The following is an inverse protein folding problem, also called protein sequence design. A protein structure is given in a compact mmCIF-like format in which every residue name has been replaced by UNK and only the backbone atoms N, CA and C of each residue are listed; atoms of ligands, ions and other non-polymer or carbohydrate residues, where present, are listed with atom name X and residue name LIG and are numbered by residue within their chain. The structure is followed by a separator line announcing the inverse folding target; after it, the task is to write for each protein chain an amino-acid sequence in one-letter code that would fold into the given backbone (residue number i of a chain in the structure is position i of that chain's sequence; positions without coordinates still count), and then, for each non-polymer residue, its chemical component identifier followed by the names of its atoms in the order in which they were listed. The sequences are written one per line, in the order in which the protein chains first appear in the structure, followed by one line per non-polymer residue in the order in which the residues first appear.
data_IF_775182000179
#
_entry.id   IF_775182000179
#
_cell.length_a   1.000
_cell.length_b   1.000
_cell.length_c   1.000
_cell.angle_alpha   90.00
_cell.angle_beta   90.00
_cell.angle_gamma   90.00
#
_symmetry.space_group_name_H-M   'P 1'
#
loop_
_entity.id
_entity.type
_entity.pdbx_description
1 polymer ?
#
# COMPACT_ATOMS: atom_id res chain seq x y z
N UNK A 1 24.01 -11.69 9.00
CA UNK A 1 24.93 -12.23 8.50
C UNK A 1 25.26 -10.88 7.17
N UNK A 2 26.45 -10.62 6.81
CA UNK A 2 26.16 -9.40 5.76
C UNK A 2 26.50 -10.02 4.66
N UNK A 3 25.79 -9.93 3.36
CA UNK A 3 26.01 -10.10 2.11
C UNK A 3 27.63 -9.92 1.52
N UNK A 4 28.80 -9.47 2.29
CA UNK A 4 29.34 -8.68 2.02
C UNK A 4 30.81 -9.39 1.67
N UNK A 5 31.18 -10.74 2.11
CA UNK A 5 31.95 -11.49 2.14
C UNK A 5 32.39 -11.66 0.90
N UNK A 6 33.53 -10.89 0.85
CA UNK A 6 34.49 -11.29 -0.57
C UNK A 6 34.21 -12.46 -1.27
N UNK A 7 34.68 -13.43 -0.64
CA UNK A 7 34.76 -14.98 -1.37
C UNK A 7 32.95 -15.63 -1.88
N UNK A 8 32.16 -15.32 -1.08
CA UNK A 8 30.60 -15.41 -1.23
C UNK A 8 30.32 -14.55 -2.56
N UNK A 9 30.58 -13.43 -2.47
CA UNK A 9 30.37 -12.29 -3.97
C UNK A 9 31.05 -12.93 -4.76
N UNK A 10 32.09 -13.40 -4.97
CA UNK A 10 33.11 -14.15 -6.03
C UNK A 10 32.54 -15.82 -6.94
N UNK A 11 32.15 -16.01 -6.15
CA UNK A 11 30.96 -17.28 -6.37
C UNK A 11 29.95 -16.96 -7.16
N UNK A 12 29.12 -16.19 -6.38
CA UNK A 12 27.77 -16.02 -6.66
C UNK A 12 27.79 -14.63 -7.82
N UNK A 13 28.94 -14.13 -8.24
CA UNK A 13 29.24 -13.25 -9.63
C UNK A 13 29.12 -13.81 -10.94
N UNK A 14 29.60 -15.28 -10.27
CA UNK A 14 30.18 -16.22 -11.35
C UNK A 14 29.06 -16.80 -12.26
N UNK A 15 27.56 -16.75 -12.02
CA UNK A 15 26.15 -17.04 -12.25
C UNK A 15 25.45 -15.90 -11.88
N UNK A 16 25.21 -14.70 -12.45
CA UNK A 16 24.29 -13.58 -12.02
C UNK A 16 22.67 -14.26 -12.86
N UNK A 17 21.69 -14.38 -12.36
CA UNK A 17 20.51 -14.12 -12.76
C UNK A 17 20.38 -12.27 -13.93
N UNK A 18 19.30 -12.64 -15.03
CA UNK A 18 19.38 -11.50 -15.33
C UNK A 18 18.57 -10.96 -14.65
N UNK A 19 18.25 -9.58 -14.26
CA UNK A 19 17.18 -8.91 -13.37
C UNK A 19 16.52 -7.70 -14.40
N UNK A 20 15.58 -7.72 -14.44
CA UNK A 20 14.50 -6.44 -15.56
C UNK A 20 14.16 -5.85 -14.26
N UNK A 21 14.05 -5.02 -13.82
CA UNK A 21 13.54 -3.83 -13.06
C UNK A 21 12.30 -2.88 -14.12
N UNK A 22 10.81 -3.72 -13.56
CA UNK A 22 10.07 -2.46 -14.26
C UNK A 22 9.49 -1.24 -12.41
N UNK A 23 9.39 -0.30 -13.00
CA UNK A 23 8.78 0.97 -12.35
C UNK A 23 7.49 0.50 -12.45
N UNK A 24 6.33 0.51 -12.16
CA UNK A 24 4.83 0.95 -11.94
C UNK A 24 4.30 1.90 -11.59
N UNK A 25 3.81 2.89 -12.46
CA UNK A 25 3.63 4.14 -12.04
C UNK A 25 1.91 4.27 -11.28
N UNK A 26 1.45 5.04 -10.50
CA UNK A 26 0.33 4.41 -9.96
C UNK A 26 -0.69 5.83 -10.65
N UNK A 27 -1.66 5.41 -11.17
CA UNK A 27 -2.79 6.38 -11.96
C UNK A 27 -3.16 7.53 -11.73
N UNK A 28 -3.55 8.50 -11.82
CA UNK A 28 -3.89 9.88 -11.59
C UNK A 28 -4.85 9.95 -10.31
N UNK A 29 -5.87 9.20 -9.82
CA UNK A 29 -6.96 9.01 -9.36
C UNK A 29 -6.09 8.36 -7.94
N UNK A 30 -4.98 7.55 -8.06
CA UNK A 30 -4.81 6.97 -7.18
C UNK A 30 -3.45 8.00 -6.25
N UNK A 31 -2.63 8.40 -7.56
CA UNK A 31 -1.91 9.19 -6.78
C UNK A 31 -2.63 10.19 -6.05
N UNK A 32 -3.38 10.44 -6.40
CA UNK A 32 -4.60 11.50 -5.56
C UNK A 32 -4.91 11.28 -4.01
N UNK A 33 -5.46 9.78 -4.19
CA UNK A 33 -5.58 9.51 -3.08
C UNK A 33 -4.34 9.26 -2.06
N UNK A 34 -3.07 8.71 -2.57
CA UNK A 34 -2.09 8.73 -1.77
C UNK A 34 -1.71 9.77 -1.04
N UNK A 35 -1.81 10.99 -2.13
CA UNK A 35 -1.54 12.16 -1.43
C UNK A 35 -2.56 12.97 -0.74
N UNK A 36 -3.55 12.86 -0.68
CA UNK A 36 -4.95 13.22 0.45
C UNK A 36 -4.32 12.06 1.79
N UNK A 37 -4.02 10.94 1.68
CA UNK A 37 -3.93 10.26 2.93
C UNK A 37 -2.74 10.64 3.61
N UNK A 38 -1.51 11.16 2.86
CA UNK A 38 -0.01 11.63 3.29
C UNK A 38 -0.10 13.05 3.79
N UNK A 39 -0.98 13.59 3.10
CA UNK A 39 -1.27 14.91 4.16
C UNK A 39 -2.23 14.79 5.12
N UNK A 40 -3.35 14.29 5.41
CA UNK A 40 -4.19 13.85 6.38
C UNK A 40 -2.90 13.14 7.76
N UNK A 41 -2.13 12.27 7.30
CA UNK A 41 -1.23 11.66 8.09
C UNK A 41 -0.49 12.54 8.55
N UNK A 42 0.43 13.93 8.12
CA UNK A 42 1.40 15.05 8.09
C UNK A 42 0.51 15.69 9.15
N UNK A 43 -0.86 16.27 9.00
CA UNK A 43 -1.77 17.04 10.07
C UNK A 43 -1.71 16.32 11.27
N UNK A 44 -1.65 14.80 11.13
CA UNK A 44 -2.27 13.82 12.33
C UNK A 44 -0.71 14.20 13.37
N UNK A 45 0.24 13.52 12.18
CA UNK A 45 1.51 13.90 13.14
C UNK A 45 1.97 14.99 13.94
N UNK A 46 1.80 16.06 13.24
CA UNK A 46 1.92 17.59 13.71
C UNK A 46 1.12 17.93 14.71
N UNK A 47 -0.26 17.47 14.51
CA UNK A 47 -1.08 17.90 15.96
C UNK A 47 -0.21 16.18 17.44
N UNK A 48 0.13 15.25 17.17
CA UNK A 48 0.77 14.41 17.91
C UNK A 48 2.02 14.89 18.76
N UNK A 49 2.75 15.98 17.52
CA UNK A 49 3.96 16.28 18.09
C UNK A 49 3.60 17.96 19.12
N UNK A 50 2.51 18.20 18.93
CA UNK A 50 2.10 19.31 19.25
C UNK A 50 1.37 19.13 20.66
N UNK A 51 1.07 18.34 21.06
CA UNK A 51 0.19 17.60 22.07
C UNK A 51 1.56 17.43 23.33
N UNK A 52 2.35 16.85 22.59
CA UNK A 52 3.81 16.01 23.61
C UNK A 52 4.89 16.82 23.57
N UNK A 53 4.64 17.99 23.54
CA UNK A 53 6.07 18.87 23.61
C UNK A 53 6.58 18.74 25.20
N UNK A 54 7.92 18.32 25.15
CA UNK A 54 8.59 18.23 26.53
C UNK A 54 8.42 16.80 27.02
N UNK A 55 7.54 15.88 26.44
CA UNK A 55 7.60 14.35 26.59
C UNK A 55 8.11 13.65 26.09
N UNK A 56 8.53 13.91 24.79
CA UNK A 56 9.39 13.20 23.68
C UNK A 56 10.19 14.05 22.85
N UNK A 57 11.36 13.75 22.70
CA UNK A 57 11.94 14.49 21.53
C UNK A 57 11.33 13.82 20.20
N UNK A 58 10.59 14.61 19.70
CA UNK A 58 10.13 14.08 18.48
C UNK A 58 10.44 14.56 17.27
N UNK A 59 11.91 15.45 17.10
CA UNK A 59 12.16 16.23 15.93
C UNK A 59 13.02 14.94 14.62
N UNK A 60 13.17 14.09 15.51
CA UNK A 60 13.50 12.40 14.54
C UNK A 60 12.46 12.47 13.66
N UNK A 61 11.40 12.18 14.13
CA UNK A 61 10.30 11.24 13.75
C UNK A 61 9.42 12.78 12.24
N UNK A 62 10.58 12.41 11.64
CA UNK A 62 9.90 13.21 10.24
C UNK A 62 8.96 13.15 9.57
N UNK A 63 7.91 13.98 8.77
CA UNK A 63 7.08 13.94 7.89
C UNK A 63 7.28 13.08 7.19
N UNK A 64 8.66 12.94 6.36
CA UNK A 64 9.01 12.00 5.51
C UNK A 64 8.74 10.99 5.67
N UNK A 65 8.81 10.20 7.08
CA UNK A 65 8.88 8.85 7.42
C UNK A 65 7.41 8.35 7.63
N UNK A 66 6.61 9.04 7.48
CA UNK A 66 5.15 8.44 7.14
C UNK A 66 5.15 7.49 5.85
N UNK A 67 5.66 8.02 4.52
CA UNK A 67 6.31 7.14 3.37
C UNK A 67 6.66 5.72 3.71
N UNK A 68 7.37 6.05 4.98
CA UNK A 68 8.18 4.28 5.04
C UNK A 68 7.34 3.31 5.73
N UNK A 69 7.74 2.38 5.06
CA UNK A 69 7.37 0.62 5.28
C UNK A 69 7.38 0.63 6.78
N UNK A 70 8.48 1.03 7.54
CA UNK A 70 8.69 1.33 9.13
C UNK A 70 8.30 2.23 9.98
N UNK A 71 7.38 3.27 9.60
CA UNK A 71 6.78 4.47 10.20
C UNK A 71 6.08 4.10 11.49
N UNK A 72 5.71 2.75 11.70
CA UNK A 72 4.76 2.60 13.27
C UNK A 72 5.73 1.89 14.00
N UNK A 73 6.68 0.94 13.87
CA UNK A 73 7.51 0.14 14.09
C UNK A 73 8.00 1.34 14.91
N UNK A 74 8.70 2.53 14.03
CA UNK A 74 9.48 3.41 15.02
C UNK A 74 9.17 4.08 15.19
N UNK A 75 7.52 4.63 15.26
CA UNK A 75 6.91 5.56 16.27
C UNK A 75 6.52 4.53 17.39
N UNK A 76 5.98 2.76 17.25
CA UNK A 76 6.00 2.43 19.02
C UNK A 76 7.21 2.52 19.41
N UNK A 77 8.26 2.10 19.04
CA UNK A 77 9.73 2.05 19.83
C UNK A 77 9.41 3.66 20.51
N UNK A 78 9.45 4.93 20.26
CA UNK A 78 8.99 6.17 20.31
C UNK A 78 8.57 6.04 21.38
N UNK A 79 7.56 6.01 21.22
CA UNK A 79 6.56 6.12 22.54
C UNK A 79 6.15 5.21 23.17
N UNK A 80 6.73 3.64 23.36
CA UNK A 80 6.44 2.40 24.16
C UNK A 80 6.76 3.41 25.65
N UNK A 81 8.21 4.20 26.07
CA UNK A 81 8.81 4.42 27.34
C UNK A 81 7.89 5.54 27.64
N UNK A 82 6.60 6.14 27.05
CA UNK A 82 6.03 6.76 27.63
C UNK A 82 4.22 6.64 27.41
N UNK A 83 4.37 5.57 27.19
CA UNK A 83 3.09 5.82 26.73
C UNK A 83 1.76 5.59 27.51
N UNK A 84 2.45 5.32 28.98
CA UNK A 84 1.43 5.40 30.37
C UNK A 84 1.21 7.24 30.55
N UNK A 85 1.96 8.22 29.79
CA UNK A 85 1.69 9.19 30.25
C UNK A 85 0.87 9.77 28.70
N UNK A 86 0.65 9.21 28.10
CA UNK A 86 0.22 9.90 26.14
C UNK A 86 -1.64 10.06 26.76
N UNK A 87 -2.00 10.99 26.64
CA UNK A 87 -3.31 11.54 26.36
C UNK A 87 -4.33 10.34 25.99
N UNK A 88 -5.69 10.65 25.98
CA UNK A 88 -6.31 9.64 25.30
C UNK A 88 -6.40 10.26 23.96
N UNK A 89 -6.25 11.63 23.40
CA UNK A 89 -6.09 12.00 22.13
C UNK A 89 -5.16 11.83 21.45
N UNK A 90 -3.79 11.47 22.43
CA UNK A 90 -2.53 11.22 21.52
C UNK A 90 -3.09 10.18 21.14
N UNK A 91 -3.16 8.91 21.98
CA UNK A 91 -3.26 7.46 21.78
C UNK A 91 -4.28 7.17 20.22
N UNK A 92 -5.55 7.98 20.20
CA UNK A 92 -6.11 8.32 19.34
C UNK A 92 -5.81 8.32 18.02
N UNK A 93 -4.77 9.16 17.96
CA UNK A 93 -3.99 10.22 16.82
C UNK A 93 -3.37 8.57 16.34
N UNK A 94 -2.56 8.06 17.05
CA UNK A 94 -1.61 6.96 16.61
C UNK A 94 -2.73 5.96 16.29
N UNK A 95 -3.43 5.81 16.55
CA UNK A 95 -4.75 4.66 16.13
C UNK A 95 -5.08 5.09 14.46
N UNK A 96 -5.62 6.70 14.25
CA UNK A 96 -5.88 6.93 13.37
C UNK A 96 -4.81 6.87 12.17
N UNK A 97 -3.50 7.25 12.42
CA UNK A 97 -1.88 6.98 11.52
C UNK A 97 -2.01 5.68 11.54
N UNK A 98 -2.43 4.65 12.25
CA UNK A 98 -2.60 3.25 11.73
C UNK A 98 -4.14 2.68 10.46
N UNK A 99 -4.73 3.52 10.57
CA UNK A 99 -5.94 3.33 9.99
C UNK A 99 -5.57 3.98 8.55
N UNK A 100 -4.72 5.05 8.63
CA UNK A 100 -4.71 5.54 7.10
C UNK A 100 -3.57 4.84 6.72
N UNK A 101 -2.12 4.31 6.97
CA UNK A 101 -1.95 3.49 6.68
C UNK A 101 -2.31 2.13 6.23
N UNK A 102 -3.35 1.46 6.61
CA UNK A 102 -4.14 0.36 5.78
C UNK A 102 -4.27 0.92 4.97
N UNK A 103 -5.23 2.04 4.75
CA UNK A 103 -5.51 2.66 3.84
C UNK A 103 -5.22 2.42 2.45
N UNK A 104 -3.13 3.37 2.58
CA UNK A 104 -2.36 2.88 1.52
C UNK A 104 -1.67 1.42 1.00
N UNK A 105 -2.37 0.86 2.06
CA UNK A 105 -2.08 -0.99 1.93
C UNK A 105 -3.45 -1.16 0.83
N UNK A 106 -4.41 -0.79 1.37
CA UNK A 106 -5.55 -1.39 0.65
C UNK A 106 -5.72 -0.60 -0.73
N UNK A 107 -5.10 0.63 -1.02
CA UNK A 107 -5.01 1.54 -2.62
C UNK A 107 -4.26 0.65 -3.13
N UNK A 108 -2.74 0.11 -3.22
CA UNK A 108 -1.97 -0.82 -3.64
C UNK A 108 -2.64 -2.43 -3.89
N UNK A 109 -3.41 -2.97 -2.82
CA UNK A 109 -3.69 -4.08 -3.25
C UNK A 109 -5.20 -4.68 -3.26
N UNK A 110 -6.03 -3.84 -2.73
CA UNK A 110 -7.43 -3.69 -3.07
C UNK A 110 -8.04 -3.45 -4.48
N UNK A 111 -9.24 -3.34 -4.76
CA UNK A 111 -10.13 -3.18 -5.68
C UNK A 111 -10.87 -1.81 -5.18
N UNK A 112 -11.10 -0.99 -5.86
CA UNK A 112 -11.88 0.23 -5.38
C UNK A 112 -13.04 0.00 -4.73
N UNK A 113 -13.52 -0.84 -5.08
CA UNK A 113 -14.93 -1.59 -4.07
C UNK A 113 -14.89 -1.95 -2.70
N UNK A 114 -13.73 -2.30 -2.78
CA UNK A 114 -13.51 -2.49 -1.43
C UNK A 114 -12.75 -1.50 -0.72
N UNK A 115 -11.79 -0.67 -1.15
CA UNK A 115 -11.35 0.63 -0.22
C UNK A 115 -12.86 1.43 0.07
N UNK A 116 -13.90 1.61 -1.08
CA UNK A 116 -14.88 2.77 -0.61
C UNK A 116 -16.01 1.84 0.30
N UNK A 117 -15.75 1.12 0.52
CA UNK A 117 -16.61 0.65 1.51
C UNK A 117 -15.82 0.59 3.13
N UNK A 118 -14.71 0.08 2.88
CA UNK A 118 -13.87 0.41 4.06
C UNK A 118 -13.91 1.92 4.49
N UNK A 119 -13.81 2.95 3.11
CA UNK A 119 -13.63 4.35 3.69
C UNK A 119 -15.50 5.09 4.07
N UNK A 120 -16.26 4.27 3.64
CA UNK A 120 -17.24 4.53 4.23
C UNK A 120 -17.46 3.91 5.33
N UNK A 121 -16.84 3.04 6.26
CA UNK A 121 -16.95 2.81 7.30
C UNK A 121 -16.56 3.59 8.42
N UNK A 122 -15.61 3.97 7.58
CA UNK A 122 -14.32 5.30 8.90
C UNK A 122 -15.43 6.84 8.42
N UNK A 123 -16.45 6.52 8.03
CA UNK A 123 -17.85 8.36 8.45
C UNK A 123 -18.92 8.04 9.06
N UNK A 124 -18.97 6.43 9.68
CA UNK A 124 -19.82 6.52 10.33
C UNK A 124 -20.04 7.51 11.97
N UNK A 125 -21.14 7.86 12.21
CA UNK A 125 -21.05 8.96 13.03
C UNK A 125 -20.36 8.04 14.23
N UNK A 126 -20.28 6.93 15.02
CA UNK A 126 -19.41 6.77 15.69
C UNK A 126 -18.19 6.46 15.60
N UNK A 127 -18.07 6.41 14.41
CA UNK A 127 -16.04 6.53 14.13
C UNK A 127 -15.85 8.20 13.99
N UNK A 128 -16.56 8.48 13.32
CA UNK A 128 -16.39 9.82 13.77
C UNK A 128 -16.51 10.94 14.93
N UNK A 129 -17.11 10.41 15.66
CA UNK A 129 -17.28 10.60 17.08
C UNK A 129 -15.62 10.37 17.51
N UNK A 130 -15.32 9.55 17.95
CA UNK A 130 -14.04 8.18 18.16
C UNK A 130 -12.75 8.56 17.19
N UNK A 131 -12.70 9.33 16.36
CA UNK A 131 -11.63 9.26 15.59
C UNK A 131 -10.83 11.14 15.95
N UNK A 132 -9.49 11.05 15.88
CA UNK A 132 -8.82 12.67 15.79
C UNK A 132 -9.17 13.59 15.06
N UNK A 133 -10.90 13.55 14.05
CA UNK A 133 -11.52 14.86 13.54
C UNK A 133 -10.70 14.84 12.17
N UNK A 134 -10.09 13.73 11.65
CA UNK A 134 -9.37 13.74 10.51
C UNK A 134 -10.38 13.49 9.57
N UNK A 135 -11.50 12.86 9.37
CA UNK A 135 -12.13 12.64 8.63
C UNK A 135 -13.39 13.52 8.58
N UNK A 136 -13.03 15.02 9.05
CA UNK A 136 -13.81 16.00 8.66
C UNK A 136 -12.65 17.13 7.93
N UNK A 137 -11.78 16.75 7.22
CA UNK A 137 -10.42 17.44 6.60
C UNK A 137 -10.68 17.58 4.89
N UNK A 138 -10.31 18.35 4.38
CA UNK A 138 -11.05 19.10 3.04
C UNK A 138 -10.18 17.74 2.24
N UNK A 139 -8.74 16.90 2.73
CA UNK A 139 -7.97 15.89 2.34
C UNK A 139 -8.87 14.86 2.11
N UNK A 140 -9.25 14.54 3.42
CA UNK A 140 -10.56 13.53 3.60
C UNK A 140 -11.76 13.32 2.42
N UNK A 141 -12.22 14.77 2.11
CA UNK A 141 -13.28 14.82 1.35
C UNK A 141 -12.45 14.58 -0.26
N UNK A 142 -11.03 14.95 -0.60
CA UNK A 142 -10.62 14.59 -1.98
C UNK A 142 -10.33 13.29 -2.07
N UNK A 143 -9.58 12.64 -0.47
CA UNK A 143 -9.78 11.29 -0.36
C UNK A 143 -11.15 10.39 -1.16
N UNK A 144 -12.06 10.83 -0.79
CA UNK A 144 -13.35 10.30 -0.88
C UNK A 144 -13.30 10.15 -2.31
N UNK A 145 -13.85 11.47 -3.09
CA UNK A 145 -13.63 12.03 -4.33
C UNK A 145 -13.07 11.09 -5.49
N UNK A 146 -11.89 10.82 -5.31
CA UNK A 146 -10.59 9.82 -5.77
C UNK A 146 -11.42 8.71 -5.72
N UNK A 147 -11.97 8.17 -4.50
CA UNK A 147 -12.24 6.62 -4.27
C UNK A 147 -13.43 6.32 -5.00
N UNK A 148 -14.04 7.26 -4.87
CA UNK A 148 -15.63 7.55 -5.52
C UNK A 148 -15.41 7.25 -7.14
N UNK A 149 -14.76 8.39 -7.47
CA UNK A 149 -14.42 8.43 -8.98
C UNK A 149 -13.58 7.06 -9.55
N UNK A 150 -12.76 6.41 -9.20
CA UNK A 150 -12.48 5.06 -8.90
C UNK A 150 -12.69 3.64 -9.34
N UNK A 151 -14.17 3.91 -8.21
CA UNK A 151 -15.31 2.91 -8.34
C UNK A 151 -16.10 2.76 -9.55
N UNK A 152 -16.34 4.55 -9.98
CA UNK A 152 -17.49 4.68 -11.05
C UNK A 152 -16.65 3.94 -12.14
N UNK A 153 -15.46 4.41 -12.17
CA UNK A 153 -14.40 4.20 -13.87
C UNK A 153 -14.08 2.70 -13.66
N UNK A 154 -14.40 1.62 -12.86
CA UNK A 154 -13.69 0.28 -12.44
C UNK A 154 -12.23 0.51 -12.44
N UNK A 155 -11.68 1.54 -12.29
CA UNK A 155 -10.19 1.33 -12.49
C UNK A 155 -9.13 0.15 -11.66
N UNK A 156 -8.84 -0.13 -12.77
CA UNK A 156 -7.83 -1.46 -12.49
C UNK A 156 -6.53 -0.86 -11.91
N UNK A 157 -6.18 -1.89 -11.41
CA UNK A 157 -4.73 -1.45 -10.36
C UNK A 157 -3.69 -1.87 -11.46
N UNK A 158 -2.84 -0.88 -11.83
CA UNK A 158 -1.59 -0.63 -13.48
C UNK A 158 -0.94 -1.73 -13.13
N UNK A 159 -1.11 -2.62 -12.10
CA UNK A 159 0.10 -4.02 -11.60
C UNK A 159 -0.50 -5.25 -12.59
N UNK A 160 -2.09 -4.99 -12.21
CA UNK A 160 -2.36 -6.00 -13.29
C UNK A 160 -2.26 -5.91 -14.92
N UNK A 161 -2.19 -4.95 -15.66
CA UNK A 161 -1.82 -4.59 -17.01
C UNK A 161 -0.84 -4.75 -17.45
N UNK A 162 0.20 -4.30 -16.60
CA UNK A 162 2.03 -4.27 -16.72
C UNK A 162 2.25 -6.22 -16.63
N UNK A 163 1.58 -7.13 -15.07
CA UNK A 163 1.60 -8.70 -15.57
C UNK A 163 1.23 -9.39 -16.99
N UNK A 164 -0.20 -8.72 -17.42
CA UNK A 164 -0.46 -9.09 -18.09
C UNK A 164 0.49 -9.25 -19.57
N UNK A 165 0.67 -7.91 -19.71
CA UNK A 165 2.06 -7.82 -21.02
C UNK A 165 3.27 -8.83 -20.90
N UNK A 166 3.72 -8.73 -19.45
CA UNK A 166 4.90 -9.43 -19.73
C UNK A 166 4.91 -11.36 -19.37
N UNK A 167 3.52 -11.70 -19.51
CA UNK A 167 3.18 -13.19 -19.65
C UNK A 167 3.15 -13.25 -20.82
N UNK A 168 2.25 -12.39 -21.67
CA UNK A 168 2.53 -12.61 -23.26
C UNK A 168 3.83 -12.52 -24.04
N UNK A 169 4.40 -11.54 -23.95
CA UNK A 169 5.97 -11.18 -23.97
C UNK A 169 6.70 -12.73 -23.81
N UNK A 170 6.71 -13.35 -22.79
CA UNK A 170 7.25 -14.87 -22.31
C UNK A 170 6.62 -15.79 -23.59
N UNK A 171 4.95 -15.62 -23.77
CA UNK A 171 4.78 -16.65 -24.07
C UNK A 171 5.09 -16.58 -25.83
N UNK A 172 4.78 -15.45 -25.84
CA UNK A 172 5.88 -15.03 -27.36
C UNK A 172 6.65 -15.08 -28.33
N UNK A 173 7.82 -15.53 -26.76
CA UNK A 173 9.11 -15.36 -27.12
C UNK A 173 9.80 -16.92 -27.00
N UNK A 174 8.78 -17.78 -26.26
CA UNK A 174 8.48 -19.53 -26.11
C UNK A 174 8.36 -20.30 -28.14
N UNK A 175 7.70 -19.40 -28.37
CA UNK A 175 7.28 -20.27 -29.96
C UNK A 175 8.27 -19.98 -30.89
N UNK A 176 9.76 -19.08 -31.03
CA UNK A 176 10.16 -19.21 -32.14
C UNK A 176 11.31 -19.82 -31.69
N UNK A 177 11.61 -20.51 -30.65
CA UNK A 177 12.79 -21.56 -30.03
C UNK A 177 12.31 -22.78 -30.13
N UNK A 178 12.13 -23.55 -31.16
CA UNK A 178 12.19 -25.01 -31.63
C UNK A 178 12.42 -25.97 -30.86
N UNK A 179 12.63 -26.05 -29.77
CA UNK A 179 12.99 -27.05 -27.66
C UNK A 179 11.29 -27.09 -27.59
N UNK A 180 11.27 -28.06 -27.90
CA UNK A 180 9.72 -28.34 -26.81
C UNK A 180 9.99 -28.56 -25.56
N UNK A 181 10.34 -27.73 -25.03
CA UNK A 181 10.56 -27.24 -23.18
C UNK A 181 9.22 -26.52 -22.75
N UNK A 182 8.11 -27.16 -22.14
CA UNK A 182 7.36 -26.22 -21.86
C UNK A 182 7.62 -25.11 -20.81
N UNK A 183 7.55 -24.20 -21.40
CA UNK A 183 8.09 -22.78 -20.30
C UNK A 183 7.30 -22.63 -19.22
N UNK A 184 7.80 -22.70 -18.19
CA UNK A 184 6.64 -22.28 -16.39
C UNK A 184 7.23 -21.48 -15.80
N UNK A 185 6.20 -20.70 -16.14
CA UNK A 185 6.42 -19.19 -15.62
C UNK A 185 6.14 -19.31 -14.06
N UNK A 186 6.60 -18.87 -12.63
CA UNK A 186 6.86 -18.72 -11.20
C UNK A 186 6.41 -17.57 -10.81
N UNK A 187 4.67 -17.03 -10.95
CA UNK A 187 4.38 -15.84 -9.85
C UNK A 187 4.82 -16.12 -8.62
N UNK A 188 5.82 -15.13 -8.10
CA UNK A 188 5.33 -14.84 -6.45
C UNK A 188 4.63 -13.95 -5.85
N UNK A 189 3.45 -14.32 -5.31
CA UNK A 189 3.13 -12.94 -4.47
C UNK A 189 2.87 -13.45 -2.88
N UNK A 190 2.82 -12.10 -2.21
CA UNK A 190 3.01 -11.61 -0.87
C UNK A 190 1.52 -12.36 -0.03
N UNK A 191 0.80 -12.75 -0.84
CA UNK A 191 -0.31 -13.80 0.47
C UNK A 191 -1.39 -14.38 -0.49
N UNK A 192 -2.07 -14.75 0.38
CA UNK A 192 -3.05 -15.73 -0.30
C UNK A 192 -4.28 -15.14 -0.86
N UNK A 193 -4.72 -13.75 -0.30
CA UNK A 193 -5.68 -13.11 -1.26
C UNK A 193 -5.14 -12.29 -2.55
N UNK A 194 -4.06 -12.16 -2.57
CA UNK A 194 -3.27 -11.59 -3.62
C UNK A 194 -3.27 -12.81 -4.64
N UNK A 195 -2.93 -14.06 -4.26
CA UNK A 195 -2.51 -15.43 -5.07
C UNK A 195 -4.27 -15.70 -5.55
N UNK A 196 -5.43 -15.50 -4.84
CA UNK A 196 -6.85 -15.95 -5.56
C UNK A 196 -7.08 -14.49 -6.37
N UNK A 197 -6.87 -13.04 -6.42
CA UNK A 197 -6.92 -12.24 -6.95
C UNK A 197 -6.33 -12.48 -8.44
N UNK A 198 -4.89 -12.94 -8.57
CA UNK A 198 -4.35 -13.07 -9.06
C UNK A 198 -4.78 -14.49 -10.36
N UNK A 199 -4.82 -15.86 -9.66
CA UNK A 199 -5.39 -16.99 -10.16
C UNK A 199 -6.63 -16.47 -10.76
N UNK A 200 -7.63 -15.41 -10.60
CA UNK A 200 -8.89 -15.03 -11.27
C UNK A 200 -8.69 -14.31 -12.46
N UNK A 201 -7.60 -13.59 -12.38
CA UNK A 201 -7.20 -12.83 -13.38
C UNK A 201 -7.17 -13.35 -14.50
N UNK A 202 -6.30 -14.17 -14.17
CA UNK A 202 -5.43 -15.59 -15.69
C UNK A 202 -6.70 -16.08 -15.69
N UNK A 203 -7.59 -16.90 -15.16
CA UNK A 203 -8.85 -17.85 -15.57
C UNK A 203 -9.55 -16.92 -16.15
N UNK A 204 -10.46 -15.78 -15.92
CA UNK A 204 -11.60 -15.42 -16.05
C UNK A 204 -11.30 -14.04 -16.93
N UNK A 205 -10.67 -13.09 -17.16
CA UNK A 205 -9.81 -11.66 -17.28
C UNK A 205 -9.92 -11.03 -16.48
N UNK A 206 -9.05 -9.58 -16.70
CA UNK A 206 -9.87 -8.59 -15.70
C UNK A 206 -11.11 -8.16 -15.26
N UNK A 207 -11.63 -8.21 -16.63
CA UNK A 207 -13.14 -7.39 -16.69
C UNK A 207 -14.36 -8.49 -15.34
N UNK A 208 -14.02 -9.91 -15.41
CA UNK A 208 -14.66 -10.88 -13.86
C UNK A 208 -14.28 -10.43 -12.91
N UNK A 209 -13.10 -9.58 -12.29
CA UNK A 209 -12.45 -9.81 -10.87
C UNK A 209 -13.18 -8.50 -10.84
N UNK A 210 -13.57 -7.70 -10.83
CA UNK A 210 -14.06 -5.84 -10.66
C UNK A 210 -15.02 -5.53 -10.97
N UNK A 211 -16.08 -6.94 -11.38
CA UNK A 211 -17.18 -6.54 -11.63
C UNK A 211 -18.58 -7.90 -10.97
N UNK A 212 -17.45 -8.58 -9.93
CA UNK A 212 -18.15 -9.61 -8.83
C UNK A 212 -19.09 -8.63 -7.94
N UNK A 213 -20.01 -8.27 -8.06
CA UNK A 213 -20.88 -7.18 -6.46
C UNK A 213 -20.76 -8.55 -5.86
N UNK A 214 -20.86 -9.74 -6.11
CA UNK A 214 -20.99 -10.63 -4.74
C UNK A 214 -19.68 -11.21 -4.32
N UNK A 215 -19.59 -10.08 -3.29
CA UNK A 215 -18.49 -10.65 -2.26
C UNK A 215 -19.31 -10.09 -0.53
#
# INVERSE_FOLDING_TARGET
MPRFQATVKETLEKRKPDVIELRINLTSCMSACQNAVLDIGSYLLKELKRLNVGLLDMDEISIESIYSSQFHRSLQVKLDPVWHQLSKVSKQIIADLRTLRHLLLLLLDSDAIHLASVLASLRSPDYVHKSSGWPLLDQAETLILNVEERRSKREQQPKWSVLKEILSEIHDSSGKEGGGGQEMALVLVNDVSTCRQLRKLLTDGAEKIFNDTTR
#
